data_IF_630595515518
#
_entry.id   IF_630595515518
#
_cell.length_a   1.000
_cell.length_b   1.000
_cell.length_c   1.000
_cell.angle_alpha   90.00
_cell.angle_beta   90.00
_cell.angle_gamma   90.00
#
_symmetry.space_group_name_H-M   'P 1'
#
loop_
_entity.id
_entity.type
_entity.pdbx_description
1 polymer ?
#
# COMPACT_ATOMS: atom_id res chain seq x y z
N UNK A 1 -8.38 39.18 49.23
CA UNK A 1 -7.91 38.31 49.36
C UNK A 1 -8.89 37.20 48.05
N UNK A 2 -7.96 37.52 46.54
CA UNK A 2 -9.04 37.36 45.62
C UNK A 2 -7.50 36.55 44.43
N UNK A 3 -6.43 36.19 45.07
CA UNK A 3 -5.46 36.35 43.22
C UNK A 3 -5.00 34.73 44.03
N UNK A 4 -5.58 33.34 44.25
CA UNK A 4 -4.89 32.34 43.96
C UNK A 4 -5.94 31.01 43.17
N UNK A 5 -7.44 31.69 43.72
CA UNK A 5 -7.94 31.14 42.74
C UNK A 5 -8.03 30.77 41.35
N UNK A 6 -7.14 31.90 40.80
CA UNK A 6 -6.86 31.94 38.97
C UNK A 6 -5.97 31.00 38.69
N UNK A 7 -4.91 30.77 39.73
CA UNK A 7 -3.61 29.94 39.58
C UNK A 7 -3.92 28.24 38.85
N UNK A 8 -4.89 27.98 40.04
CA UNK A 8 -5.29 26.42 40.20
C UNK A 8 -6.12 26.46 38.60
N UNK A 9 -6.94 26.80 37.89
CA UNK A 9 -7.56 26.67 36.53
C UNK A 9 -6.89 26.64 35.85
N UNK A 10 -5.76 27.31 35.73
CA UNK A 10 -4.69 27.06 34.55
C UNK A 10 -3.71 25.58 34.51
N UNK A 11 -4.23 25.08 36.19
CA UNK A 11 -2.99 24.03 36.54
C UNK A 11 -4.05 22.49 36.03
N UNK A 12 -5.16 22.84 36.01
CA UNK A 12 -6.50 21.83 35.49
C UNK A 12 -6.47 21.67 33.61
N UNK A 13 -6.12 22.83 32.89
CA UNK A 13 -5.98 22.73 31.80
C UNK A 13 -4.99 22.23 30.62
N UNK A 14 -3.55 22.01 31.84
CA UNK A 14 -2.78 20.93 31.49
C UNK A 14 -2.62 19.61 31.21
N UNK A 15 -3.43 19.49 32.20
CA UNK A 15 -3.20 17.63 32.22
C UNK A 15 -3.84 16.58 31.56
N UNK A 16 -5.05 17.33 30.25
CA UNK A 16 -5.47 16.98 29.24
C UNK A 16 -4.93 17.15 27.93
N UNK A 17 -3.91 17.00 28.19
CA UNK A 17 -3.05 16.32 27.04
C UNK A 17 -3.11 14.59 27.26
N UNK A 18 -4.46 14.07 27.22
CA UNK A 18 -4.49 13.09 27.11
C UNK A 18 -3.70 12.41 25.72
N UNK A 19 -2.50 12.12 26.41
CA UNK A 19 -1.86 10.96 25.10
C UNK A 19 -3.29 10.07 24.09
N UNK A 20 -3.74 11.09 23.20
CA UNK A 20 -3.97 10.19 21.97
C UNK A 20 -3.10 9.26 22.04
N UNK A 21 -3.64 8.19 22.26
CA UNK A 21 -3.08 7.07 21.26
C UNK A 21 -3.52 7.02 20.09
N UNK A 22 -3.30 8.40 19.37
CA UNK A 22 -3.74 8.42 17.70
C UNK A 22 -2.95 6.85 16.96
N UNK A 23 -3.91 5.79 16.92
CA UNK A 23 -2.99 4.73 16.34
C UNK A 23 -2.24 5.03 15.31
N UNK A 24 -1.19 4.30 15.57
CA UNK A 24 -0.14 4.34 14.55
C UNK A 24 -0.30 3.74 13.48
N UNK A 25 -1.93 3.60 13.07
CA UNK A 25 -2.15 2.81 11.61
C UNK A 25 -2.61 4.25 11.06
N UNK A 26 -2.91 5.50 11.10
CA UNK A 26 -3.67 6.63 10.37
C UNK A 26 -2.14 7.05 9.78
N UNK A 27 -1.33 6.49 9.22
CA UNK A 27 -0.05 7.22 8.47
C UNK A 27 -0.65 6.40 7.70
N UNK A 28 -0.33 5.12 7.38
CA UNK A 28 -0.59 3.83 6.24
C UNK A 28 -2.07 3.96 5.77
N UNK A 29 -3.15 4.36 6.55
CA UNK A 29 -4.26 4.62 6.12
C UNK A 29 -4.64 5.98 5.44
N UNK A 30 -3.72 7.19 5.54
CA UNK A 30 -3.87 8.48 4.65
C UNK A 30 -3.40 8.12 3.48
N UNK A 31 -1.85 8.01 3.60
CA UNK A 31 -1.06 7.01 2.41
C UNK A 31 -1.44 6.09 1.06
N UNK A 32 -2.43 5.18 1.56
CA UNK A 32 -3.61 4.06 1.04
C UNK A 32 -4.58 5.23 0.76
N UNK A 33 -5.65 5.98 1.19
CA UNK A 33 -6.40 7.05 1.06
C UNK A 33 -5.99 7.51 -0.30
N UNK A 34 -4.65 8.43 -0.27
CA UNK A 34 -4.25 9.47 -0.97
C UNK A 34 -3.99 8.59 -2.78
N UNK A 35 -3.46 7.06 -2.20
CA UNK A 35 -3.28 6.68 -3.93
C UNK A 35 -4.51 5.89 -4.24
N UNK A 36 -5.50 6.00 -3.31
CA UNK A 36 -7.15 5.80 -4.02
C UNK A 36 -7.50 6.82 -4.52
N UNK A 37 -7.86 7.96 -3.76
CA UNK A 37 -8.13 9.68 -4.90
C UNK A 37 -7.21 9.47 -6.01
N UNK A 38 -5.72 9.27 -6.03
CA UNK A 38 -4.89 9.61 -6.92
C UNK A 38 -4.95 8.64 -8.33
N UNK A 39 -5.57 7.48 -7.81
CA UNK A 39 -6.06 6.32 -8.95
C UNK A 39 -7.43 6.15 -9.47
N UNK A 40 -8.23 6.31 -8.63
CA UNK A 40 -9.42 6.63 -9.10
C UNK A 40 -9.72 8.21 -10.13
N UNK A 41 -9.52 9.20 -9.66
CA UNK A 41 -9.39 10.45 -10.66
C UNK A 41 -7.84 10.52 -11.82
N UNK A 42 -7.54 9.98 -11.84
CA UNK A 42 -6.02 9.90 -12.58
C UNK A 42 -5.09 11.25 -12.77
N UNK A 43 -4.89 11.79 -11.11
CA UNK A 43 -4.67 12.65 -10.63
C UNK A 43 -3.07 12.17 -10.97
N UNK A 44 -2.17 12.64 -12.05
CA UNK A 44 -0.90 12.47 -11.83
C UNK A 44 -0.18 12.72 -11.12
N UNK A 45 -0.37 14.22 -10.66
CA UNK A 45 0.48 14.74 -9.74
C UNK A 45 0.43 14.64 -8.66
N UNK A 46 -0.62 13.85 -7.96
CA UNK A 46 -0.76 13.45 -6.34
C UNK A 46 0.01 12.29 -6.43
N UNK A 47 -0.40 10.99 -7.45
CA UNK A 47 -0.10 9.72 -7.69
C UNK A 47 1.84 10.05 -7.79
N UNK A 48 1.99 11.17 -8.41
CA UNK A 48 3.81 11.17 -8.75
C UNK A 48 4.24 11.45 -7.05
N UNK A 49 2.97 11.70 -6.47
CA UNK A 49 4.18 12.49 -4.79
C UNK A 49 4.06 10.93 -4.05
N UNK A 50 3.46 10.24 -3.88
CA UNK A 50 3.05 8.70 -3.44
C UNK A 50 4.87 8.10 -3.93
N UNK A 51 5.07 8.34 -5.05
CA UNK A 51 6.40 7.33 -5.32
C UNK A 51 7.83 8.34 -4.65
N UNK A 52 8.46 7.74 -4.42
CA UNK A 52 10.21 8.65 -3.85
C UNK A 52 10.52 8.71 -4.95
N UNK A 53 11.59 7.71 -5.24
CA UNK A 53 12.40 7.75 -6.65
C UNK A 53 12.07 7.47 -7.71
N UNK A 54 11.62 5.68 -7.29
CA UNK A 54 11.01 4.81 -8.32
C UNK A 54 10.23 4.33 -8.39
N UNK A 55 8.91 3.05 -8.86
CA UNK A 55 7.93 2.55 -9.00
C UNK A 55 8.58 1.44 -10.08
N UNK A 56 7.87 0.03 -9.55
CA UNK A 56 8.31 -1.13 -9.87
C UNK A 56 7.43 -1.30 -10.06
N UNK A 57 6.70 -2.16 -11.83
CA UNK A 57 5.37 -2.62 -11.91
C UNK A 57 5.73 -3.86 -12.73
N UNK A 58 4.91 -5.06 -11.77
CA UNK A 58 5.80 -6.01 -11.77
C UNK A 58 3.83 -7.15 -12.33
N UNK A 59 4.20 -7.67 -13.51
CA UNK A 59 2.71 -8.70 -14.18
C UNK A 59 3.76 -9.88 -14.07
N UNK A 60 3.10 -11.07 -13.52
CA UNK A 60 3.59 -11.96 -13.44
C UNK A 60 2.15 -13.05 -13.65
N UNK A 61 2.40 -14.08 -14.45
CA UNK A 61 1.45 -14.85 -15.01
C UNK A 61 1.42 -16.44 -14.19
N UNK A 62 0.03 -16.46 -13.42
CA UNK A 62 -0.39 -18.16 -12.89
C UNK A 62 -0.94 -19.02 -13.82
N UNK A 63 0.11 -19.12 -14.90
CA UNK A 63 -1.12 -20.56 -15.32
C UNK A 63 -1.78 -21.57 -14.81
N UNK A 64 -2.64 -21.94 -14.70
CA UNK A 64 -3.32 -22.98 -13.87
C UNK A 64 -2.52 -24.64 -13.48
N UNK A 65 -1.45 -24.39 -14.14
CA UNK A 65 -0.97 -25.80 -13.85
C UNK A 65 0.22 -25.71 -13.23
N UNK A 66 0.89 -24.80 -12.47
CA UNK A 66 2.20 -24.52 -11.33
C UNK A 66 3.33 -23.78 -12.38
N UNK A 67 3.33 -24.16 -13.81
CA UNK A 67 4.33 -23.76 -14.57
C UNK A 67 4.54 -21.88 -14.00
N UNK A 68 5.50 -21.72 -14.29
CA UNK A 68 6.08 -20.62 -13.58
C UNK A 68 5.82 -19.51 -15.05
N UNK A 69 4.91 -18.38 -14.03
CA UNK A 69 4.37 -17.52 -15.05
C UNK A 69 6.22 -16.67 -15.51
N UNK A 70 6.25 -15.98 -16.35
CA UNK A 70 6.96 -15.02 -16.55
C UNK A 70 6.48 -13.74 -15.52
N UNK A 71 7.62 -13.61 -15.09
CA UNK A 71 7.40 -12.24 -13.89
C UNK A 71 8.00 -11.20 -14.89
N UNK A 72 7.43 -10.18 -15.26
CA UNK A 72 7.89 -8.92 -16.01
C UNK A 72 8.01 -8.07 -15.07
N UNK A 73 9.25 -7.40 -15.08
CA UNK A 73 9.35 -6.08 -14.20
C UNK A 73 9.68 -4.96 -14.56
N UNK A 74 9.24 -4.13 -14.79
CA UNK A 74 9.70 -2.74 -15.09
C UNK A 74 9.95 -1.45 -14.09
N UNK A 75 10.75 -1.32 -14.35
CA UNK A 75 11.28 0.28 -13.49
C UNK A 75 10.74 1.19 -14.38
N UNK A 76 9.60 2.23 -13.75
CA UNK A 76 9.91 3.25 -13.76
C UNK A 76 10.37 4.77 -12.86
N UNK A 77 11.14 5.70 -13.43
CA UNK A 77 11.32 6.44 -12.77
C UNK A 77 10.47 7.33 -12.53
N UNK A 78 9.95 8.05 -11.39
CA UNK A 78 9.23 9.29 -11.08
C UNK A 78 8.27 10.26 -12.21
N UNK A 79 9.38 10.49 -12.62
CA UNK A 79 9.02 11.68 -14.62
C UNK A 79 8.80 10.67 -15.23
N UNK A 80 8.75 9.50 -15.55
CA UNK A 80 7.94 8.46 -16.44
C UNK A 80 7.01 7.88 -16.25
N UNK A 81 6.50 8.49 -15.35
CA UNK A 81 5.25 7.75 -15.08
C UNK A 81 4.22 8.08 -16.16
N UNK A 82 3.42 7.30 -16.86
CA UNK A 82 2.55 7.78 -17.79
C UNK A 82 1.53 8.26 -17.36
N UNK A 83 0.81 9.25 -18.02
CA UNK A 83 -0.02 10.40 -17.60
C UNK A 83 -1.21 9.78 -17.48
N UNK A 84 -2.08 8.34 -18.14
CA UNK A 84 -2.62 7.84 -17.75
C UNK A 84 -2.74 6.59 -16.76
N UNK A 85 -2.01 5.88 -15.91
CA UNK A 85 -1.50 5.35 -15.28
C UNK A 85 -1.56 3.95 -15.79
N UNK A 86 -1.33 3.82 -17.34
CA UNK A 86 -1.26 2.70 -17.84
C UNK A 86 0.44 1.87 -18.43
N UNK A 87 0.53 1.32 -17.39
CA UNK A 87 2.33 0.75 -17.87
C UNK A 87 2.12 -0.35 -19.11
N UNK A 88 2.81 -0.21 -20.02
CA UNK A 88 2.78 -1.39 -20.66
C UNK A 88 4.03 -2.18 -20.67
N UNK A 89 3.55 -3.86 -20.72
CA UNK A 89 4.09 -4.60 -21.31
C UNK A 89 3.92 -5.51 -22.24
N UNK A 90 5.26 -5.74 -22.47
CA UNK A 90 5.53 -5.89 -24.22
C UNK A 90 4.52 -7.51 -24.61
N UNK A 91 3.98 -7.19 -25.41
CA UNK A 91 2.85 -7.99 -26.30
C UNK A 91 1.44 -8.92 -25.84
N UNK A 92 1.69 -7.65 -24.36
CA UNK A 92 0.48 -8.02 -23.59
C UNK A 92 -0.56 -6.58 -22.87
N UNK A 93 -1.43 -6.64 -22.34
CA UNK A 93 -2.20 -5.52 -21.96
C UNK A 93 -1.77 -4.88 -20.90
N UNK A 94 -1.38 -3.46 -21.38
CA UNK A 94 -0.94 -2.79 -19.99
C UNK A 94 -1.90 -3.03 -18.71
N UNK A 95 -1.05 -2.85 -17.82
CA UNK A 95 -0.97 -2.86 -16.31
C UNK A 95 -2.04 -1.39 -16.18
N UNK A 96 -3.27 -1.49 -15.93
CA UNK A 96 -4.45 -0.60 -15.71
C UNK A 96 -4.62 -0.26 -14.39
N UNK A 97 -4.39 1.12 -13.71
CA UNK A 97 -4.34 1.04 -12.24
C UNK A 97 -5.86 1.30 -11.96
N UNK A 98 -6.59 2.05 -12.77
CA UNK A 98 -7.96 2.70 -12.74
C UNK A 98 -8.68 1.16 -12.55
N UNK A 99 -8.60 0.30 -13.56
CA UNK A 99 -9.33 -0.79 -13.77
C UNK A 99 -8.50 -2.45 -12.29
N UNK A 100 -7.76 -1.81 -11.85
CA UNK A 100 -7.02 -2.47 -10.90
C UNK A 100 -7.81 -2.63 -9.51
N UNK A 101 -8.13 -1.16 -9.36
CA UNK A 101 -9.23 -0.26 -8.47
C UNK A 101 -9.74 0.41 -8.55
N UNK A 102 -11.07 -0.15 -9.10
CA UNK A 102 -12.25 0.26 -9.83
C UNK A 102 -13.07 0.57 -8.84
N UNK A 103 -13.67 -0.71 -7.90
CA UNK A 103 -14.40 -0.44 -6.77
C UNK A 103 -14.01 -0.52 -5.65
N UNK A 104 -12.89 0.67 -5.20
CA UNK A 104 -12.41 0.58 -3.78
C UNK A 104 -13.60 1.51 -3.31
N UNK A 105 -14.46 1.31 -2.16
CA UNK A 105 -15.39 2.09 -1.35
C UNK A 105 -14.98 2.48 0.08
N UNK A 106 -14.72 1.09 0.96
CA UNK A 106 -13.99 1.15 2.10
C UNK A 106 -12.92 0.26 2.11
N UNK A 107 -12.06 0.19 3.33
CA UNK A 107 -10.77 -0.57 3.21
C UNK A 107 -10.86 -1.10 4.61
N UNK A 108 -10.77 -2.70 4.95
CA UNK A 108 -10.56 -3.15 6.10
C UNK A 108 -8.68 -3.05 6.53
N UNK A 109 -8.64 -2.46 7.48
CA UNK A 109 -6.95 -3.09 8.08
C UNK A 109 -6.88 -4.20 8.79
N UNK A 110 -6.21 -4.98 8.23
CA UNK A 110 -5.33 -6.19 9.06
C UNK A 110 -4.03 -5.94 9.13
N UNK A 111 -3.53 -6.40 10.50
CA UNK A 111 -2.19 -6.90 10.79
C UNK A 111 -2.17 -7.99 11.51
N UNK A 112 -1.84 -9.02 10.96
CA UNK A 112 -1.40 -10.53 11.25
C UNK A 112 -0.33 -10.14 12.26
N UNK A 113 -0.86 -10.99 13.69
CA UNK A 113 0.65 -11.17 14.67
C UNK A 113 2.33 -12.05 14.07
N UNK A 114 1.44 -13.20 13.31
CA UNK A 114 2.27 -13.89 12.89
C UNK A 114 3.23 -13.86 11.10
N UNK A 115 3.16 -12.51 10.76
CA UNK A 115 3.36 -12.28 9.42
C UNK A 115 4.13 -10.99 9.61
N UNK A 116 6.03 -11.38 9.09
CA UNK A 116 6.85 -10.47 9.37
C UNK A 116 7.49 -10.88 7.78
N UNK A 117 6.86 -10.33 6.75
CA UNK A 117 7.47 -10.32 5.44
C UNK A 117 7.74 -9.38 4.80
N UNK A 118 8.60 -9.13 4.26
CA UNK A 118 8.65 -8.11 2.69
C UNK A 118 8.77 -8.35 1.44
N UNK A 119 8.15 -7.81 0.61
CA UNK A 119 8.79 -7.64 -1.03
C UNK A 119 10.18 -7.19 -0.90
N UNK A 120 10.05 -6.44 -0.85
CA UNK A 120 12.08 -5.59 -0.79
C UNK A 120 12.82 -5.87 0.20
N UNK A 121 13.65 -5.70 0.45
CA UNK A 121 14.96 -5.59 1.38
C UNK A 121 15.63 -4.56 1.52
N UNK A 122 15.47 -4.26 2.58
CA UNK A 122 16.37 -3.06 3.17
C UNK A 122 16.68 -1.90 2.24
N UNK A 123 15.70 -1.40 1.64
CA UNK A 123 15.93 -0.31 0.59
C UNK A 123 16.51 -0.69 -0.94
N UNK A 124 16.37 -1.69 -1.34
CA UNK A 124 16.74 -2.10 -2.63
C UNK A 124 14.75 -2.90 -2.99
N UNK A 125 14.62 -1.58 -4.30
CA UNK A 125 13.46 -2.29 -4.73
C UNK A 125 13.53 -3.58 -5.89
N UNK A 126 14.43 -3.76 -5.83
CA UNK A 126 14.82 -5.51 -6.08
C UNK A 126 13.90 -6.61 -5.53
N UNK A 127 12.58 -7.22 -5.51
CA UNK A 127 11.90 -8.43 -4.86
C UNK A 127 13.07 -9.23 -4.03
N UNK A 128 13.07 -9.65 -2.52
CA UNK A 128 13.96 -10.42 -2.27
C UNK A 128 13.25 -11.97 -2.54
N UNK A 129 12.19 -11.82 -2.37
CA UNK A 129 11.03 -13.32 -2.54
C UNK A 129 10.57 -12.88 -3.82
N UNK A 130 9.63 -14.39 -4.34
CA UNK A 130 9.20 -15.03 -5.11
C UNK A 130 7.70 -14.08 -5.10
N UNK A 131 7.42 -13.33 -5.88
CA UNK A 131 5.98 -12.32 -5.67
C UNK A 131 4.61 -13.50 -5.15
N UNK A 132 4.60 -14.74 -6.04
CA UNK A 132 4.02 -15.91 -5.75
C UNK A 132 4.19 -16.26 -4.25
N UNK A 133 5.18 -16.74 -3.88
CA UNK A 133 5.53 -17.11 -2.47
C UNK A 133 4.57 -16.07 -1.29
N UNK A 134 5.05 -14.92 -1.24
CA UNK A 134 4.67 -13.96 -0.31
C UNK A 134 2.68 -14.03 -1.16
N UNK A 135 2.43 -13.70 -2.04
CA UNK A 135 1.08 -13.93 -1.87
C UNK A 135 0.44 -14.72 -1.55
N UNK A 136 1.20 -16.02 -1.63
CA UNK A 136 0.40 -17.63 -0.93
C UNK A 136 0.14 -17.51 0.34
N UNK A 137 1.35 -16.74 1.17
CA UNK A 137 1.41 -16.43 2.27
C UNK A 137 0.64 -15.28 2.84
N UNK A 138 0.19 -14.74 2.15
CA UNK A 138 -0.89 -13.29 2.62
C UNK A 138 -2.47 -13.71 2.16
N UNK A 139 -2.03 -15.15 1.52
CA UNK A 139 -3.40 -15.33 1.08
C UNK A 139 -4.60 -16.21 2.61
N UNK A 140 -3.60 -16.92 3.22
CA UNK A 140 -4.04 -17.42 4.64
C UNK A 140 -4.20 -16.49 5.35
N UNK A 141 -3.70 -15.15 5.81
CA UNK A 141 -3.85 -14.38 6.50
C UNK A 141 -5.28 -13.34 6.55
N UNK A 142 -5.94 -13.64 4.98
CA UNK A 142 -7.12 -12.57 4.46
C UNK A 142 -8.16 -13.27 3.93
N UNK A 143 -7.82 -14.72 4.25
CA UNK A 143 -9.08 -15.87 3.83
C UNK A 143 -10.32 -15.80 3.85
N UNK A 144 -10.65 -15.04 5.31
CA UNK A 144 -12.17 -14.21 5.39
C UNK A 144 -12.34 -13.40 5.00
N UNK A 145 -11.98 -12.38 3.97
CA UNK A 145 -12.47 -11.42 3.48
C UNK A 145 -13.06 -11.83 2.43
N UNK A 146 -14.13 -10.76 1.82
CA UNK A 146 -14.77 -11.38 0.90
C UNK A 146 -14.79 -10.85 -0.21
N UNK A 147 -15.34 -11.65 -1.79
CA UNK A 147 -15.18 -10.82 -3.06
C UNK A 147 -15.66 -9.69 -3.07
N UNK A 148 -14.22 -8.52 -3.26
CA UNK A 148 -14.84 -7.43 -3.50
C UNK A 148 -14.58 -6.40 -2.52
N UNK A 149 -14.10 -6.95 -1.44
CA UNK A 149 -13.74 -6.44 -0.06
C UNK A 149 -12.02 -5.79 -0.05
N UNK A 150 -11.99 -4.74 -0.41
CA UNK A 150 -10.90 -3.65 -0.12
C UNK A 150 -9.99 -3.91 1.01
N UNK A 151 -8.82 -3.78 1.28
CA UNK A 151 -8.09 -4.40 1.99
C UNK A 151 -6.59 -3.54 2.45
N UNK A 152 -6.47 -2.97 3.31
CA UNK A 152 -4.87 -2.78 4.06
C UNK A 152 -4.39 -3.82 4.92
N UNK A 153 -3.44 -4.75 4.31
CA UNK A 153 -2.63 -6.04 5.06
C UNK A 153 -0.93 -4.94 5.37
N UNK A 154 -1.05 -4.49 6.69
CA UNK A 154 0.38 -4.42 7.30
C UNK A 154 1.07 -5.92 7.15
N UNK A 155 2.09 -5.74 6.45
CA UNK A 155 3.40 -6.90 6.83
C UNK A 155 3.90 -6.90 7.67
N UNK A 156 4.54 -5.62 7.85
CA UNK A 156 5.36 -5.35 8.86
C UNK A 156 5.66 -3.51 9.24
N UNK A 157 6.81 -2.77 10.67
CA UNK A 157 6.28 -1.78 10.70
C UNK A 157 6.92 -0.80 9.72
N UNK A 158 7.58 -1.38 8.59
CA UNK A 158 8.15 -0.96 7.21
C UNK A 158 7.56 -0.88 5.85
N UNK A 159 6.28 -2.02 5.78
CA UNK A 159 6.11 -2.58 4.73
C UNK A 159 4.53 -2.74 5.01
N UNK A 160 3.54 -2.30 4.02
CA UNK A 160 2.46 -2.29 3.90
C UNK A 160 1.62 -2.85 2.34
N UNK A 161 0.59 -3.32 2.36
CA UNK A 161 -0.08 -3.42 0.77
C UNK A 161 -1.78 -3.45 0.90
N UNK A 162 -1.69 -2.87 -0.28
CA UNK A 162 -3.12 -2.12 -0.39
C UNK A 162 -3.77 -2.94 -1.68
N UNK A 163 -4.87 -3.52 -1.46
CA UNK A 163 -5.75 -4.30 -2.62
C UNK A 163 -7.34 -4.07 -2.61
N UNK A 164 -7.40 -4.12 -3.60
CA UNK A 164 -9.49 -4.81 -3.34
C UNK A 164 -10.03 -5.94 -3.48
N UNK A 165 -9.22 -6.78 -3.97
CA UNK A 165 -9.62 -8.25 -3.78
C UNK A 165 -8.48 -8.88 -4.19
N UNK A 166 -7.78 -9.92 -3.55
CA UNK A 166 -6.72 -10.78 -3.43
C UNK A 166 -6.88 -11.91 -4.44
N UNK A 167 -8.44 -12.14 -5.00
CA UNK A 167 -8.57 -13.03 -5.70
C UNK A 167 -8.72 -12.51 -7.24
N UNK A 168 -8.07 -11.17 -7.43
CA UNK A 168 -7.57 -10.20 -8.59
C UNK A 168 -6.37 -10.34 -9.14
N UNK A 169 -5.19 -11.11 -7.84
CA UNK A 169 -4.18 -10.90 -7.99
C UNK A 169 -3.39 -9.53 -7.92
N UNK A 170 -4.11 -8.62 -7.95
CA UNK A 170 -3.60 -7.40 -7.94
C UNK A 170 -3.60 -6.76 -6.54
N UNK A 171 -2.70 -6.16 -6.56
CA UNK A 171 -1.94 -4.91 -4.92
C UNK A 171 -0.71 -3.99 -5.06
N UNK A 172 -0.81 -3.23 -4.13
CA UNK A 172 0.05 -1.64 -4.49
C UNK A 172 0.78 -1.81 -2.94
N UNK A 173 2.13 -2.08 -2.98
CA UNK A 173 2.88 -2.64 -2.52
C UNK A 173 3.75 -1.37 -1.51
N UNK A 174 3.65 -0.63 -0.04
CA UNK A 174 4.31 0.77 -0.17
C UNK A 174 5.04 0.23 0.65
N UNK A 175 6.16 1.13 0.65
CA UNK A 175 7.54 0.67 1.92
C UNK A 175 8.00 2.53 2.59
N UNK A 176 8.29 1.98 3.38
CA UNK A 176 8.76 3.15 4.64
C UNK A 176 9.92 3.52 4.09
N UNK A 177 9.73 4.71 3.69
CA UNK A 177 11.35 5.66 3.51
C UNK A 177 11.42 6.36 4.81
N UNK A 178 12.35 7.20 5.08
CA UNK A 178 13.28 7.89 5.79
C UNK A 178 11.96 8.76 6.45
N UNK A 179 10.87 9.05 6.14
CA UNK A 179 9.68 10.01 6.68
C UNK A 179 8.47 9.60 6.49
N UNK A 180 8.16 8.91 5.74
CA UNK A 180 6.93 8.63 5.26
C UNK A 180 6.90 7.08 4.24
N UNK A 181 5.39 6.54 4.07
CA UNK A 181 5.39 5.25 3.60
C UNK A 181 5.56 5.81 1.97
N UNK A 182 6.11 5.23 1.00
CA UNK A 182 6.06 5.23 -0.21
C UNK A 182 5.65 4.38 -1.24
N UNK A 183 4.75 3.83 -2.30
CA UNK A 183 4.52 3.30 -3.56
C UNK A 183 5.89 2.78 -3.83
N UNK A 184 5.92 1.74 -3.50
CA UNK A 184 7.44 0.89 -4.30
C UNK A 184 6.86 0.10 -5.33
N UNK A 185 5.81 -0.58 -5.38
CA UNK A 185 5.17 -1.34 -6.29
C UNK A 185 4.26 -1.64 -6.83
N UNK A 186 3.48 -1.53 -8.09
CA UNK A 186 2.30 -2.15 -8.26
C UNK A 186 2.49 -3.78 -8.89
N UNK A 187 1.45 -4.77 -8.41
CA UNK A 187 1.56 -6.11 -8.93
C UNK A 187 0.21 -6.61 -9.33
N UNK A 188 0.27 -7.17 -11.04
CA UNK A 188 -0.40 -7.51 -11.47
C UNK A 188 -0.63 -9.34 -11.89
N UNK A 189 -0.97 -9.84 -10.54
CA UNK A 189 -0.85 -11.25 -10.88
C UNK A 189 -2.08 -11.72 -11.85
N UNK A 190 -1.88 -12.10 -12.62
CA UNK A 190 -2.97 -12.99 -13.98
C UNK A 190 -2.86 -14.31 -14.23
#
# INVERSE_FOLDING_TARGET
MKKWAVIILFAVMLINVGCSKTEKYSEQQKVAQSFISAVKETNIKDFKKLINIELVVIRNFISGNEERGKDIRFTYQKQDIPLNLEFKVENELPVNLKKMFENIADFRVIKPKDLDKSFFDNNSLIASNDTRTIYNEIKDHVKDLKDNESCLLILNDSEFIFFESLNNGSFAVFNKGNETFNLAAIIDLR
#
